data_IF_099873634374
#
_entry.id   IF_099873634374
#
_cell.length_a   1.000
_cell.length_b   1.000
_cell.length_c   1.000
_cell.angle_alpha   90.00
_cell.angle_beta   90.00
_cell.angle_gamma   90.00
#
_symmetry.space_group_name_H-M   'P 1'
#
loop_
_entity.id
_entity.type
_entity.pdbx_description
1 polymer ?
#
# COMPACT_ATOMS: atom_id res chain seq x y z
N UNK A 1 25.88 22.74 24.75
CA UNK A 1 24.78 21.80 24.51
C UNK A 1 23.57 22.17 24.93
N UNK A 2 22.58 22.96 24.26
CA UNK A 2 21.12 23.11 25.48
C UNK A 2 19.85 22.40 24.28
N UNK A 3 18.75 22.28 24.99
CA UNK A 3 17.98 21.36 24.89
C UNK A 3 17.63 21.42 22.92
N UNK A 4 17.62 22.56 22.72
CA UNK A 4 17.65 23.13 20.82
C UNK A 4 18.14 22.02 20.37
N UNK A 5 19.85 21.94 20.74
CA UNK A 5 20.48 21.56 19.99
C UNK A 5 20.31 19.96 20.27
N UNK A 6 20.29 19.21 21.37
CA UNK A 6 19.35 17.75 21.42
C UNK A 6 18.20 17.73 20.28
N UNK A 7 17.22 18.72 20.23
CA UNK A 7 15.89 18.34 19.64
C UNK A 7 16.20 18.32 18.06
N UNK A 8 16.96 19.29 17.52
CA UNK A 8 17.87 19.28 16.29
C UNK A 8 18.30 18.10 15.89
N UNK A 9 18.82 17.47 16.69
CA UNK A 9 19.76 15.69 16.73
C UNK A 9 18.83 14.65 16.74
N UNK A 10 17.68 14.77 17.26
CA UNK A 10 16.89 14.21 17.03
C UNK A 10 15.99 14.29 15.64
N UNK A 11 16.20 15.27 15.00
CA UNK A 11 15.39 15.25 13.62
C UNK A 11 16.26 15.18 12.84
N UNK A 12 18.00 15.01 12.73
CA UNK A 12 18.60 14.79 11.85
C UNK A 12 19.37 13.04 12.15
N UNK A 13 18.90 12.89 13.23
CA UNK A 13 19.26 11.51 13.25
C UNK A 13 18.19 10.05 13.22
N UNK A 14 18.32 9.85 11.93
CA UNK A 14 17.21 8.63 11.50
C UNK A 14 17.57 7.65 12.37
N UNK A 15 16.77 6.94 13.09
CA UNK A 15 17.28 5.60 14.30
C UNK A 15 17.10 4.59 13.95
N UNK A 16 18.15 4.41 13.97
CA UNK A 16 18.50 2.77 13.24
C UNK A 16 17.65 1.67 13.74
N UNK A 17 16.60 2.30 14.70
CA UNK A 17 15.27 0.98 15.16
C UNK A 17 14.45 2.11 14.88
N UNK A 18 13.35 1.73 14.02
CA UNK A 18 11.96 2.78 14.30
C UNK A 18 10.98 2.81 13.05
N UNK A 19 10.47 3.78 12.45
CA UNK A 19 9.61 3.86 11.40
C UNK A 19 10.51 4.67 10.40
N UNK A 20 10.67 3.98 9.42
CA UNK A 20 10.65 3.92 7.93
C UNK A 20 10.25 4.93 7.25
N UNK A 21 9.84 6.41 7.43
CA UNK A 21 8.89 7.55 7.44
C UNK A 21 9.36 7.58 6.02
N UNK A 22 10.13 7.96 5.47
CA UNK A 22 10.99 8.26 4.21
C UNK A 22 10.47 7.04 2.62
N UNK A 23 10.27 6.11 3.12
CA UNK A 23 10.41 5.05 2.10
C UNK A 23 8.56 4.99 2.03
N UNK A 24 7.93 5.02 3.71
CA UNK A 24 6.53 5.23 3.12
C UNK A 24 5.82 6.63 2.66
N UNK A 25 6.46 7.68 3.04
CA UNK A 25 6.31 8.55 2.70
C UNK A 25 6.26 9.04 0.90
N UNK A 26 6.97 8.20 0.53
CA UNK A 26 7.20 8.12 -0.89
C UNK A 26 6.35 7.76 -1.63
N UNK A 27 5.90 6.15 -0.59
CA UNK A 27 4.44 5.39 -1.78
C UNK A 27 3.15 6.71 -1.28
N UNK A 28 3.57 7.33 -1.08
CA UNK A 28 1.73 8.33 -0.49
C UNK A 28 2.23 9.91 -1.32
N UNK A 29 3.02 10.05 -1.77
CA UNK A 29 3.21 11.24 -2.65
C UNK A 29 2.14 11.94 -3.33
N UNK A 30 1.08 11.23 -4.08
CA UNK A 30 0.12 11.90 -3.80
C UNK A 30 -1.42 12.03 -3.18
N UNK A 31 -1.00 11.89 -1.74
CA UNK A 31 -2.04 11.82 -0.88
C UNK A 31 -2.47 10.46 -0.87
N UNK A 32 -4.35 10.47 -0.43
CA UNK A 32 -5.08 9.21 -0.34
C UNK A 32 -6.19 9.99 -1.02
N UNK A 33 -6.52 9.67 -2.23
CA UNK A 33 -8.22 10.26 -2.65
C UNK A 33 -9.34 9.47 -1.98
N UNK A 34 -10.36 10.07 -2.02
CA UNK A 34 -11.61 9.47 -0.94
C UNK A 34 -12.44 9.80 -2.28
N UNK A 35 -12.32 9.19 -3.54
CA UNK A 35 -13.00 9.38 -4.72
C UNK A 35 -14.37 8.61 -4.77
N UNK A 36 -14.68 8.12 -3.91
CA UNK A 36 -15.59 7.15 -3.63
C UNK A 36 -16.21 6.71 -2.37
N UNK A 37 -17.51 6.56 -2.18
CA UNK A 37 -17.99 5.81 -0.77
C UNK A 37 -17.21 4.76 -0.10
N UNK A 38 -17.40 3.40 -1.16
CA UNK A 38 -16.51 1.92 -0.98
C UNK A 38 -15.44 2.60 -0.93
N UNK A 39 -14.47 3.66 -1.40
CA UNK A 39 -12.59 3.86 -1.09
C UNK A 39 -12.98 4.37 0.63
N UNK A 40 -13.91 5.09 0.87
CA UNK A 40 -13.94 6.31 2.00
C UNK A 40 -14.25 4.78 2.91
N UNK A 41 -14.94 4.26 3.33
CA UNK A 41 -15.58 2.95 3.77
C UNK A 41 -14.29 2.10 4.29
N UNK A 42 -13.89 1.79 2.84
CA UNK A 42 -12.22 0.90 2.91
C UNK A 42 -11.39 1.11 3.79
N UNK A 43 -10.85 2.69 3.81
CA UNK A 43 -9.58 3.57 4.25
C UNK A 43 -10.11 3.53 5.97
N UNK A 44 -11.28 3.48 6.25
CA UNK A 44 -12.57 3.55 7.53
C UNK A 44 -12.23 2.15 8.05
N UNK A 45 -12.39 1.14 7.46
CA UNK A 45 -12.68 -0.16 7.79
C UNK A 45 -11.42 -0.45 8.40
N UNK A 46 -10.20 -0.22 7.52
CA UNK A 46 -8.50 -0.89 7.34
C UNK A 46 -8.53 0.34 9.53
N UNK A 47 -8.56 1.36 9.09
CA UNK A 47 -8.52 2.40 10.26
C UNK A 47 -9.25 1.83 11.45
N UNK A 48 -10.11 1.28 11.55
CA UNK A 48 -10.75 0.83 12.71
C UNK A 48 -10.63 -0.28 13.40
N UNK A 49 -10.10 -1.38 12.65
CA UNK A 49 -9.62 -2.75 12.28
C UNK A 49 -8.30 -2.60 13.32
N UNK A 50 -7.43 -1.02 12.85
CA UNK A 50 -6.04 -1.16 13.53
C UNK A 50 -6.58 -0.14 14.72
N UNK A 51 -7.01 0.52 14.84
CA UNK A 51 -7.71 0.97 16.24
C UNK A 51 -8.18 0.14 17.49
N UNK A 52 -9.19 -0.77 17.07
CA UNK A 52 -9.35 -2.32 17.68
C UNK A 52 -8.35 -2.50 18.43
N UNK A 53 -7.47 -3.20 17.59
CA UNK A 53 -6.14 -3.53 17.78
C UNK A 53 -5.55 -3.25 18.84
N UNK A 54 -5.25 -1.68 18.81
CA UNK A 54 -4.92 -0.68 20.11
C UNK A 54 -5.79 -0.75 21.08
N UNK A 55 -6.75 -0.82 21.35
CA UNK A 55 -7.77 -0.87 22.49
C UNK A 55 -7.78 -2.61 23.11
N UNK A 56 -7.88 -3.82 22.33
CA UNK A 56 -7.81 -4.75 22.44
C UNK A 56 -6.61 -5.44 23.66
N UNK A 57 -7.64 -5.93 24.67
CA UNK A 57 -6.84 -7.01 25.37
C UNK A 57 -6.28 -8.36 25.39
N UNK A 58 -6.87 -8.73 24.33
CA UNK A 58 -6.86 -10.06 23.80
C UNK A 58 -6.23 -10.13 22.46
N UNK A 59 -6.49 -9.23 21.78
CA UNK A 59 -5.75 -9.90 20.51
C UNK A 59 -4.49 -8.80 20.26
N UNK A 60 -3.48 -10.27 19.61
CA UNK A 60 -1.99 -9.00 20.06
C UNK A 60 -1.30 -8.82 18.39
N UNK A 61 -1.97 -9.55 17.12
CA UNK A 61 -1.79 -9.63 16.32
C UNK A 61 -3.18 -9.64 15.38
N UNK A 62 -2.67 -8.67 14.35
CA UNK A 62 -3.49 -8.06 13.00
C UNK A 62 -2.56 -8.81 11.64
N UNK A 63 -3.61 -9.20 11.13
CA UNK A 63 -2.84 -9.32 9.71
C UNK A 63 -4.16 -8.83 8.72
N UNK A 64 -3.71 -8.19 7.43
CA UNK A 64 -4.36 -7.27 6.68
C UNK A 64 -4.43 -7.84 5.24
N UNK A 65 -4.49 -8.13 4.53
CA UNK A 65 -4.28 -8.11 2.80
C UNK A 65 -5.06 -6.86 2.66
N UNK A 66 -4.48 -6.33 1.61
CA UNK A 66 -4.77 -5.73 0.71
C UNK A 66 -4.94 -6.02 -1.01
N UNK A 67 -5.93 -6.54 -1.51
CA UNK A 67 -5.84 -7.16 -2.71
C UNK A 67 -6.72 -6.49 -3.80
N UNK A 68 -6.53 -6.50 -4.76
CA UNK A 68 -7.06 -5.74 -6.35
C UNK A 68 -6.35 -5.98 -7.45
N UNK A 69 -6.47 -5.37 -8.33
CA UNK A 69 -5.76 -5.19 -9.86
C UNK A 69 -4.71 -3.93 -9.91
N UNK A 70 -3.08 -4.54 -10.58
CA UNK A 70 -2.76 -3.17 -10.63
C UNK A 70 -2.81 -2.10 -10.53
N UNK A 71 -2.16 -1.01 -9.96
CA UNK A 71 -2.37 0.56 -10.00
C UNK A 71 -3.63 0.70 -9.18
N UNK A 72 -4.33 0.46 -8.12
CA UNK A 72 -5.24 0.64 -7.58
C UNK A 72 -5.55 1.07 -6.40
N UNK A 73 -3.57 2.03 -6.15
CA UNK A 73 -3.59 2.62 -4.56
C UNK A 73 -3.29 1.39 -3.48
N UNK A 74 -2.80 0.51 -3.86
CA UNK A 74 -3.21 -0.69 -2.62
C UNK A 74 -1.77 -0.61 -1.73
N UNK A 75 -0.88 0.40 -2.31
CA UNK A 75 0.82 0.53 -1.96
C UNK A 75 0.65 1.31 -1.16
N UNK A 76 -0.29 3.01 -1.52
CA UNK A 76 0.00 3.85 -1.11
C UNK A 76 -1.24 3.99 0.11
N UNK A 77 -2.38 3.42 0.19
CA UNK A 77 -2.97 3.12 1.28
C UNK A 77 -2.24 2.58 2.73
N UNK A 78 -1.85 0.77 2.10
CA UNK A 78 -0.76 0.11 2.97
C UNK A 78 -0.28 1.38 3.92
N UNK A 79 0.63 1.97 2.86
CA UNK A 79 2.13 3.35 3.48
C UNK A 79 1.20 4.07 4.05
N UNK A 80 0.49 4.92 3.62
CA UNK A 80 -1.07 5.96 5.03
C UNK A 80 -1.40 5.74 6.37
N UNK A 81 -2.00 4.09 6.11
CA UNK A 81 -2.36 3.08 7.36
C UNK A 81 -1.02 3.51 8.43
N UNK A 82 0.08 2.96 7.63
CA UNK A 82 1.38 3.15 8.27
C UNK A 82 1.42 3.98 8.81
N UNK A 83 1.57 4.83 8.35
CA UNK A 83 2.01 6.80 8.76
C UNK A 83 1.13 7.18 9.96
N UNK A 84 -0.15 6.08 9.63
CA UNK A 84 -1.38 7.01 11.11
C UNK A 84 -1.51 6.19 11.54
N UNK A 85 -1.01 4.89 11.75
CA UNK A 85 -1.07 4.51 12.59
C UNK A 85 -0.16 4.48 14.33
N UNK A 86 0.69 5.76 14.15
CA UNK A 86 1.39 6.27 14.68
C UNK A 86 2.48 4.98 15.79
N UNK A 87 2.71 4.25 15.12
CA UNK A 87 3.46 2.82 15.87
C UNK A 87 4.71 2.66 15.87
N UNK A 88 5.40 2.82 17.04
CA UNK A 88 6.77 3.23 17.90
C UNK A 88 7.81 2.35 16.39
N UNK A 89 7.28 1.25 16.09
CA UNK A 89 8.28 0.44 15.44
C UNK A 89 7.07 0.74 13.93
N UNK A 90 7.66 0.82 12.37
CA UNK A 90 6.91 0.67 11.52
C UNK A 90 8.13 0.69 10.23
N UNK A 91 7.92 -0.64 9.37
CA UNK A 91 8.76 -1.28 8.29
C UNK A 91 7.81 -0.92 6.99
N UNK A 92 8.36 -0.70 6.52
CA UNK A 92 7.99 -1.33 5.12
C UNK A 92 8.81 -2.56 4.16
N UNK A 93 8.51 -3.30 4.04
CA UNK A 93 9.46 -4.38 3.40
C UNK A 93 8.97 -4.36 1.46
N UNK A 94 9.40 -4.52 0.84
CA UNK A 94 8.92 -4.42 -0.38
C UNK A 94 10.40 -4.58 -1.48
N UNK A 95 9.99 -5.25 -3.07
CA UNK A 95 10.75 -5.80 -4.06
C UNK A 95 11.93 -4.70 -3.90
N UNK A 96 12.12 -3.97 -4.04
CA UNK A 96 12.90 -2.53 -4.36
C UNK A 96 13.92 -2.63 -3.09
N UNK A 97 13.67 -3.01 -2.11
CA UNK A 97 14.63 -3.00 -0.76
C UNK A 97 15.32 -4.66 -0.79
N UNK A 98 15.06 -5.61 -2.34
CA UNK A 98 15.90 -6.69 -2.27
C UNK A 98 16.02 -6.89 -3.16
N UNK A 99 16.58 -6.09 -4.53
CA UNK A 99 17.16 -6.02 -5.46
C UNK A 99 18.64 -6.78 -5.48
N UNK A 100 18.77 -7.85 -6.22
CA UNK A 100 20.50 -8.10 -6.15
C UNK A 100 20.61 -9.47 -5.05
N UNK A 101 19.62 -9.59 -4.28
CA UNK A 101 19.61 -10.43 -2.31
C UNK A 101 18.94 -11.81 -3.03
N UNK A 102 19.74 -12.86 -2.63
CA UNK A 102 19.48 -14.19 -3.09
C UNK A 102 18.25 -14.81 -2.30
N UNK A 103 17.96 -15.79 -2.44
CA UNK A 103 16.31 -16.32 -1.62
C UNK A 103 16.69 -15.97 0.03
N UNK A 104 17.74 -17.07 0.26
CA UNK A 104 18.26 -16.99 2.13
C UNK A 104 18.24 -15.44 2.47
N UNK A 105 18.97 -14.79 2.04
CA UNK A 105 18.84 -13.17 2.42
C UNK A 105 17.76 -12.10 2.37
N UNK A 106 17.44 -12.87 1.31
CA UNK A 106 15.65 -12.32 1.77
C UNK A 106 14.78 -12.66 2.58
N UNK A 107 15.11 -13.70 2.87
CA UNK A 107 13.97 -14.89 4.10
C UNK A 107 14.71 -14.19 5.74
N UNK A 108 15.77 -14.06 5.34
CA UNK A 108 16.57 -13.45 6.69
C UNK A 108 16.47 -11.86 7.22
N UNK A 109 16.43 -11.13 5.83
CA UNK A 109 15.56 -9.92 5.93
C UNK A 109 14.19 -10.05 6.39
N UNK A 110 13.59 -10.80 6.03
CA UNK A 110 11.97 -10.43 6.70
C UNK A 110 11.94 -10.93 8.02
N UNK A 111 12.65 -12.15 8.19
CA UNK A 111 12.79 -12.79 9.90
C UNK A 111 13.31 -11.72 10.55
N UNK A 112 14.40 -11.12 10.44
CA UNK A 112 14.77 -10.06 10.96
C UNK A 112 13.78 -8.56 11.61
N UNK A 113 13.20 -8.32 10.13
CA UNK A 113 12.26 -7.25 10.82
C UNK A 113 11.28 -7.64 11.45
N UNK A 114 10.94 -8.90 11.48
CA UNK A 114 9.42 -9.52 12.09
C UNK A 114 10.24 -9.77 13.93
N UNK A 115 11.45 -10.36 14.25
CA UNK A 115 11.86 -9.80 15.23
C UNK A 115 12.01 -8.88 15.63
N UNK A 116 12.72 -7.82 14.96
CA UNK A 116 12.92 -6.05 15.27
C UNK A 116 11.17 -6.06 15.83
N UNK A 117 10.58 -5.82 15.17
CA UNK A 117 9.44 -5.60 15.46
C UNK A 117 8.38 -6.37 16.63
N UNK A 118 8.76 -7.19 17.20
CA UNK A 118 8.21 -8.33 18.37
C UNK A 118 9.07 -7.22 19.51
N UNK A 119 9.75 -6.38 19.20
CA UNK A 119 10.47 -5.86 20.42
C UNK A 119 9.97 -4.77 20.80
N UNK A 120 9.41 -4.09 19.99
CA UNK A 120 8.31 -2.62 20.39
C UNK A 120 7.03 -3.03 20.74
N UNK A 121 6.55 -2.43 21.72
CA UNK A 121 5.32 -2.40 22.11
C UNK A 121 4.28 -2.57 21.50
N UNK A 122 4.30 -1.49 20.03
CA UNK A 122 3.01 -1.50 19.15
C UNK A 122 3.90 -1.51 18.01
N UNK A 123 3.84 -2.49 16.67
CA UNK A 123 4.52 -2.19 15.27
C UNK A 123 3.80 -2.34 14.89
N UNK A 124 3.84 -1.66 13.24
CA UNK A 124 3.63 -2.07 11.54
C UNK A 124 4.20 -2.81 11.09
N UNK A 125 4.19 -3.76 10.10
CA UNK A 125 5.17 -4.20 8.88
C UNK A 125 4.14 -4.01 8.12
N UNK A 126 4.36 -3.11 6.70
CA UNK A 126 3.85 -3.58 5.31
C UNK A 126 5.01 -4.75 4.42
N UNK A 127 4.31 -5.33 4.10
CA UNK A 127 4.88 -6.67 2.93
C UNK A 127 4.37 -6.18 1.78
N UNK A 128 4.79 -5.68 0.73
CA UNK A 128 4.13 -4.63 -0.75
C UNK A 128 4.61 -5.38 -1.45
N UNK A 129 3.50 -5.96 -2.41
CA UNK A 129 3.71 -6.45 -3.50
C UNK A 129 4.21 -8.50 -3.24
N UNK A 130 3.33 -8.57 -2.88
CA UNK A 130 3.94 -10.24 -2.10
C UNK A 130 4.15 -11.45 -3.10
N UNK A 131 3.50 -11.17 -4.63
CA UNK A 131 3.60 -12.36 -5.30
C UNK A 131 5.32 -11.90 -6.22
N UNK A 132 5.62 -10.80 -6.19
CA UNK A 132 7.13 -10.31 -6.27
C UNK A 132 8.68 -10.41 -5.10
N UNK A 133 7.91 -10.08 -3.56
CA UNK A 133 8.56 -11.29 -2.71
C UNK A 133 8.97 -12.84 -3.14
N UNK A 134 8.14 -12.89 -3.32
CA UNK A 134 7.80 -14.69 -3.68
C UNK A 134 8.74 -14.46 -4.94
N UNK A 135 9.00 -13.75 -5.73
CA UNK A 135 9.84 -13.65 -7.12
C UNK A 135 8.60 -15.13 -7.93
N UNK A 136 7.17 -15.24 -7.66
CA UNK A 136 6.41 -15.83 -8.45
C UNK A 136 6.41 -15.30 -10.13
N UNK A 137 6.37 -16.34 -11.17
CA UNK A 137 6.66 -16.11 -12.71
C UNK A 137 5.43 -17.19 -13.06
N UNK A 138 4.80 -16.53 -13.98
CA UNK A 138 3.53 -16.91 -14.67
C UNK A 138 4.01 -18.42 -15.86
N UNK A 139 5.22 -17.48 -16.13
CA UNK A 139 5.65 -19.01 -17.19
C UNK A 139 6.26 -20.07 -16.64
N UNK A 140 5.55 -20.83 -16.84
CA UNK A 140 6.22 -22.18 -15.58
C UNK A 140 6.77 -21.95 -14.40
N UNK A 141 4.79 -21.90 -13.21
CA UNK A 141 4.82 -21.23 -12.18
C UNK A 141 6.03 -21.48 -11.35
N UNK A 142 6.75 -20.62 -10.79
CA UNK A 142 8.22 -20.93 -9.96
C UNK A 142 8.01 -19.64 -8.67
N UNK A 143 8.75 -19.79 -7.68
CA UNK A 143 8.12 -19.32 -6.52
C UNK A 143 9.33 -19.45 -5.58
N UNK A 144 9.72 -18.91 -4.68
CA UNK A 144 11.12 -18.91 -3.73
C UNK A 144 10.59 -19.84 -2.69
N UNK A 145 10.27 -21.05 -2.48
CA UNK A 145 9.97 -21.43 -1.36
C UNK A 145 10.44 -21.43 -0.03
N UNK A 146 11.67 -20.93 0.22
CA UNK A 146 12.20 -20.29 1.60
C UNK A 146 11.40 -18.79 2.03
N UNK A 147 11.57 -18.15 0.90
CA UNK A 147 10.49 -16.84 1.22
C UNK A 147 8.96 -17.09 1.74
N UNK A 148 8.09 -17.63 1.27
CA UNK A 148 7.28 -18.04 1.16
C UNK A 148 7.20 -19.22 2.92
N UNK A 149 7.78 -19.87 3.29
CA UNK A 149 7.69 -20.54 4.36
C UNK A 149 8.41 -19.80 5.44
N UNK A 150 9.29 -18.48 5.06
CA UNK A 150 9.20 -17.74 6.00
C UNK A 150 8.40 -17.14 6.20
N UNK A 151 7.26 -16.32 5.22
CA UNK A 151 6.58 -15.67 5.83
C UNK A 151 4.98 -16.17 5.98
N UNK A 152 4.81 -17.29 5.95
CA UNK A 152 3.70 -18.10 6.39
C UNK A 152 3.98 -19.08 7.83
N UNK A 153 5.01 -18.66 8.06
CA UNK A 153 5.31 -18.45 9.80
C UNK A 153 5.61 -17.17 10.51
N UNK A 154 5.96 -16.23 9.59
CA UNK A 154 6.23 -15.19 10.57
C UNK A 154 5.03 -13.76 10.47
N UNK A 155 4.08 -14.09 9.72
CA UNK A 155 2.53 -13.24 9.29
C UNK A 155 1.90 -13.73 10.73
N UNK A 156 1.72 -15.77 11.04
CA UNK A 156 1.06 -16.17 11.97
C UNK A 156 1.67 -16.03 13.49
N UNK A 157 3.05 -15.52 13.44
CA UNK A 157 4.10 -15.48 14.88
C UNK A 157 3.37 -14.14 15.84
N UNK A 158 2.63 -14.58 16.71
CA UNK A 158 1.91 -13.44 17.52
C UNK A 158 3.24 -13.25 18.61
N UNK A 159 3.23 -11.65 18.88
CA UNK A 159 4.04 -11.27 19.96
C UNK A 159 4.01 -11.37 21.12
N UNK A 160 5.06 -11.22 21.62
CA UNK A 160 5.02 -11.57 23.11
C UNK A 160 3.91 -10.50 23.81
N UNK A 161 3.36 -11.28 25.39
CA UNK A 161 2.29 -10.59 26.41
C UNK A 161 2.83 -8.99 26.15
N UNK A 162 1.60 -7.92 26.33
CA UNK A 162 1.88 -6.64 26.32
C UNK A 162 2.41 -6.00 24.99
N UNK A 163 2.70 -6.45 23.53
CA UNK A 163 3.14 -6.09 22.44
C UNK A 163 2.32 -6.51 21.70
N UNK A 164 2.32 -5.92 20.71
CA UNK A 164 1.01 -5.76 19.63
C UNK A 164 1.72 -5.42 18.63
N UNK A 165 1.01 -6.36 17.05
CA UNK A 165 1.76 -6.57 15.84
C UNK A 165 0.58 -6.05 14.56
N UNK A 166 0.73 -5.17 14.00
CA UNK A 166 0.26 -4.96 12.70
C UNK A 166 1.02 -5.31 11.58
N UNK A 167 0.24 -6.50 10.35
CA UNK A 167 1.29 -6.98 9.10
C UNK A 167 0.07 -6.17 8.22
N UNK A 168 0.55 -5.63 7.04
CA UNK A 168 -0.20 -5.25 6.11
C UNK A 168 0.26 -5.71 4.85
N UNK A 169 -0.87 -6.76 4.46
CA UNK A 169 -0.17 -7.36 2.73
C UNK A 169 -0.36 -6.85 1.90
N UNK A 170 -0.24 -6.68 0.36
CA UNK A 170 -0.63 -5.79 -0.56
C UNK A 170 -0.50 -7.08 -1.65
N UNK A 171 -1.37 -7.18 -2.65
CA UNK A 171 -1.23 -8.05 -3.39
C UNK A 171 -2.06 -7.50 -5.00
N UNK A 172 -1.39 -8.15 -6.01
CA UNK A 172 -2.10 -7.55 -7.40
C UNK A 172 -2.92 -9.22 -7.87
N UNK A 173 -2.15 -10.33 -7.01
CA UNK A 173 -2.64 -11.42 -7.81
C UNK A 173 -3.19 -12.84 -6.71
N UNK A 174 -4.22 -12.32 -6.06
CA UNK A 174 -4.95 -12.80 -5.18
C UNK A 174 -5.09 -14.07 -5.65
N UNK A 175 -5.34 -14.96 -6.24
CA UNK A 175 -5.71 -16.10 -6.49
C UNK A 175 -4.46 -16.73 -6.59
N UNK A 176 -3.04 -16.03 -6.96
CA UNK A 176 -1.50 -16.97 -6.53
C UNK A 176 -1.63 -17.05 -5.56
N UNK A 177 -1.57 -16.23 -4.52
CA UNK A 177 -1.60 -15.94 -2.91
C UNK A 177 -2.18 -17.15 -2.24
N UNK A 178 -3.70 -17.07 -2.70
CA UNK A 178 -4.71 -18.49 -2.45
C UNK A 178 -4.03 -19.73 -2.79
N UNK A 179 -3.71 -19.89 -3.86
CA UNK A 179 -3.10 -21.39 -4.29
C UNK A 179 -1.67 -21.84 -3.48
N UNK A 180 -0.75 -20.87 -3.39
CA UNK A 180 -0.07 -20.53 -1.86
C UNK A 180 -0.40 -20.31 -0.76
N UNK A 181 -1.40 -21.06 -0.29
CA UNK A 181 -1.43 -20.99 0.68
C UNK A 181 -1.34 -19.72 1.84
N UNK A 182 -0.84 -18.66 1.19
CA UNK A 182 -0.81 -17.29 1.87
C UNK A 182 -1.62 -16.37 2.13
N UNK A 183 -3.03 -16.65 1.22
CA UNK A 183 -3.85 -15.72 1.86
C UNK A 183 -4.51 -15.87 3.36
N UNK A 184 -4.92 -17.61 3.46
CA UNK A 184 -4.98 -18.10 4.87
C UNK A 184 -4.82 -17.51 5.97
N UNK A 185 -3.29 -17.24 5.68
CA UNK A 185 -2.47 -16.29 7.11
C UNK A 185 -2.67 -15.12 7.31
N UNK A 186 -3.82 -14.33 6.54
CA UNK A 186 -4.28 -13.00 6.91
C UNK A 186 -5.29 -12.89 7.54
N UNK A 187 -5.71 -12.23 8.67
CA UNK A 187 -7.09 -12.72 9.54
C UNK A 187 -8.40 -11.80 8.62
N UNK A 188 -7.62 -10.73 7.69
CA UNK A 188 -8.69 -9.67 7.20
C UNK A 188 -8.38 -9.71 5.37
N UNK A 189 -9.28 -10.09 4.50
CA UNK A 189 -8.93 -9.56 3.10
C UNK A 189 -9.67 -8.02 2.85
N UNK A 190 -9.12 -7.44 2.53
CA UNK A 190 -9.73 -6.24 1.58
C UNK A 190 -10.07 -5.86 0.47
N UNK A 191 -10.27 -5.46 -0.60
CA UNK A 191 -10.45 -5.66 -2.05
C UNK A 191 -10.59 -4.11 -2.10
N UNK A 192 -9.33 -3.95 -2.76
CA UNK A 192 -9.06 -2.53 -3.46
C UNK A 192 -9.31 -2.02 -4.77
N UNK A 193 -10.60 -1.97 -5.40
CA UNK A 193 -11.29 -1.84 -6.65
C UNK A 193 -10.85 -0.55 -7.62
N UNK A 194 -10.92 -0.79 -8.79
CA UNK A 194 -10.46 -0.07 -9.63
C UNK A 194 -12.00 0.82 -9.42
N UNK A 195 -11.18 2.47 -10.35
CA UNK A 195 -12.90 3.23 -10.22
C UNK A 195 -13.59 3.38 -11.56
N UNK A 196 -14.71 3.22 -11.18
CA UNK A 196 -15.90 3.28 -12.38
C UNK A 196 -15.92 5.03 -12.45
N UNK A 197 -16.19 5.39 -13.87
CA UNK A 197 -16.03 6.43 -14.40
C UNK A 197 -16.12 7.85 -13.70
N UNK A 198 -17.70 7.42 -12.58
CA UNK A 198 -17.85 8.34 -12.13
C UNK A 198 -16.56 8.81 -10.51
N UNK A 199 -16.39 7.56 -9.93
CA UNK A 199 -15.35 8.07 -9.12
C UNK A 199 -14.26 8.69 -9.96
N UNK A 200 -13.78 7.96 -10.84
CA UNK A 200 -12.76 8.87 -11.80
C UNK A 200 -13.04 10.47 -11.78
N UNK A 201 -14.17 10.81 -12.07
CA UNK A 201 -14.41 12.31 -12.44
C UNK A 201 -14.39 13.27 -11.05
N UNK A 202 -14.93 11.99 -9.75
CA UNK A 202 -14.85 12.54 -8.70
C UNK A 202 -13.26 12.70 -8.12
N UNK A 203 -12.61 11.99 -8.48
CA UNK A 203 -11.31 12.23 -8.24
C UNK A 203 -10.44 13.08 -8.74
N UNK A 204 -10.61 13.25 -10.06
CA UNK A 204 -10.24 14.63 -10.67
C UNK A 204 -10.56 16.11 -10.00
N UNK A 205 -11.92 15.90 -9.20
CA UNK A 205 -12.62 16.83 -8.56
C UNK A 205 -11.12 17.15 -7.35
N UNK A 206 -10.99 16.04 -6.71
CA UNK A 206 -10.26 15.85 -5.10
C UNK A 206 -9.30 16.58 -5.48
N UNK A 207 -8.21 16.08 -7.15
CA UNK A 207 -7.15 16.60 -7.28
C UNK A 207 -7.17 18.27 -7.57
N UNK A 208 -8.23 19.10 -7.58
CA UNK A 208 -8.60 20.42 -8.05
C UNK A 208 -8.48 20.89 -9.46
N UNK A 209 -8.65 19.55 -10.16
CA UNK A 209 -8.89 20.42 -11.71
C UNK A 209 -10.47 21.04 -12.52
N UNK A 210 -9.76 22.51 -12.73
CA UNK A 210 -10.52 23.21 -12.55
C UNK A 210 -11.96 23.10 -13.93
N UNK A 211 -11.62 22.14 -14.81
CA UNK A 211 -12.89 21.84 -16.13
C UNK A 211 -13.32 20.28 -15.41
N UNK A 212 -13.49 20.01 -14.54
CA UNK A 212 -13.39 18.81 -14.29
C UNK A 212 -15.06 17.86 -15.22
N UNK A 213 -15.93 19.27 -15.47
CA UNK A 213 -17.09 18.78 -16.38
C UNK A 213 -17.15 18.42 -17.61
N UNK A 214 -15.96 18.91 -18.14
CA UNK A 214 -15.82 19.07 -19.67
C UNK A 214 -15.42 17.17 -19.53
N UNK A 215 -14.46 17.30 -18.74
CA UNK A 215 -13.57 15.24 -19.00
C UNK A 215 -14.41 14.41 -17.84
N UNK A 216 -15.36 14.70 -17.45
CA UNK A 216 -16.45 13.56 -17.32
C UNK A 216 -17.01 13.63 -18.56
N UNK A 217 -17.72 14.33 -19.46
CA UNK A 217 -18.24 13.88 -21.17
C UNK A 217 -17.42 12.41 -21.50
N UNK A 218 -15.91 12.78 -21.23
CA UNK A 218 -14.79 11.73 -21.97
C UNK A 218 -14.96 10.38 -21.33
N UNK A 219 -14.98 10.85 -19.60
CA UNK A 219 -14.83 9.66 -18.79
C UNK A 219 -16.15 8.81 -18.87
N UNK A 220 -17.53 9.15 -19.74
CA UNK A 220 -18.39 8.47 -19.28
C UNK A 220 -18.47 7.78 -20.39
N UNK A 221 -17.62 7.85 -21.83
CA UNK A 221 -17.44 6.89 -22.93
C UNK A 221 -16.67 5.63 -22.31
N UNK A 222 -15.72 5.88 -21.28
CA UNK A 222 -15.16 4.49 -20.70
C UNK A 222 -16.07 3.25 -20.28
N UNK A 223 -15.72 2.17 -20.81
CA UNK A 223 -16.13 0.93 -20.27
C UNK A 223 -15.86 0.15 -19.16
N UNK A 224 -14.85 0.41 -19.02
CA UNK A 224 -13.73 -0.70 -18.22
C UNK A 224 -13.26 0.51 -17.25
N UNK A 225 -13.84 -0.41 -15.81
CA UNK A 225 -12.99 0.41 -14.49
C UNK A 225 -11.51 0.73 -14.67
N UNK A 226 -10.93 1.73 -14.55
CA UNK A 226 -10.03 2.79 -14.18
C UNK A 226 -9.00 2.36 -13.04
N UNK A 227 -7.67 2.29 -12.84
CA UNK A 227 -7.07 2.16 -12.16
C UNK A 227 -6.59 3.33 -11.84
N UNK A 228 -6.69 3.95 -10.58
CA UNK A 228 -6.13 5.15 -10.26
C UNK A 228 -4.76 5.74 -10.80
N UNK A 229 -3.50 5.02 -10.36
CA UNK A 229 -2.21 4.82 -10.94
C UNK A 229 -2.87 5.69 -12.51
N UNK A 230 -3.04 4.92 -13.28
CA UNK A 230 -3.39 5.32 -14.84
C UNK A 230 -4.27 6.57 -14.97
N UNK A 231 -5.31 6.84 -14.21
CA UNK A 231 -6.22 8.03 -14.16
C UNK A 231 -5.16 9.42 -13.59
N UNK A 232 -4.37 9.14 -13.07
CA UNK A 232 -3.25 10.26 -12.13
C UNK A 232 -2.43 10.87 -13.43
N UNK A 233 -1.96 9.32 -14.01
CA UNK A 233 -0.87 9.65 -15.28
C UNK A 233 -1.63 10.53 -16.78
N UNK A 234 -2.73 9.99 -16.53
CA UNK A 234 -3.32 10.47 -17.81
C UNK A 234 -3.64 12.02 -17.71
N UNK A 235 -3.96 12.06 -16.37
CA UNK A 235 -4.45 13.60 -16.12
C UNK A 235 -3.46 14.72 -15.89
N UNK A 236 -2.18 14.33 -16.08
CA UNK A 236 -1.10 14.81 -15.58
C UNK A 236 -0.43 15.23 -16.91
N UNK A 237 -0.76 14.15 -17.87
CA UNK A 237 0.28 14.70 -19.45
C UNK A 237 -1.17 15.10 -19.80
N UNK A 238 -2.26 15.50 -19.56
CA UNK A 238 -3.02 16.39 -20.47
C UNK A 238 -3.48 18.02 -19.75
N UNK A 239 -2.52 18.17 -18.98
CA UNK A 239 -2.33 19.36 -18.05
C UNK A 239 -1.69 20.32 -19.02
N UNK A 240 -2.49 21.45 -18.94
CA UNK A 240 -2.38 22.30 -20.21
C UNK A 240 -0.90 23.70 -18.47
N UNK A 241 -0.82 24.52 -19.36
CA UNK A 241 -0.31 25.51 -17.93
C UNK A 241 -0.81 26.18 -17.16
N UNK A 242 -1.91 26.30 -17.16
CA UNK A 242 -3.19 26.94 -16.39
C UNK A 242 -3.77 25.42 -15.58
N UNK A 243 -2.86 24.67 -15.52
CA UNK A 243 -3.32 23.69 -14.76
C UNK A 243 -5.53 22.61 -14.95
N UNK A 244 -5.30 23.03 -16.26
CA UNK A 244 -6.69 22.62 -17.01
C UNK A 244 -6.43 21.15 -17.86
N UNK A 245 -7.41 20.48 -17.62
CA UNK A 245 -7.20 19.24 -18.99
C UNK A 245 -7.59 19.42 -20.41
N UNK A 246 -6.45 19.20 -21.01
CA UNK A 246 -7.11 19.41 -22.19
C UNK A 246 -7.56 17.90 -22.57
N UNK A 247 -9.26 18.34 -23.21
CA UNK A 247 -10.15 16.96 -23.13
C UNK A 247 -10.11 16.16 -24.37
N UNK A 248 -8.99 16.71 -25.77
CA UNK A 248 -8.60 16.36 -27.00
C UNK A 248 -7.65 15.46 -26.52
N UNK A 249 -6.62 16.04 -25.51
CA UNK A 249 -5.33 15.44 -25.55
C UNK A 249 -6.27 14.16 -24.16
N UNK A 250 -6.64 14.26 -23.48
CA UNK A 250 -7.22 13.11 -22.26
C UNK A 250 -7.70 12.55 -22.62
N UNK A 251 -8.32 12.69 -23.72
CA UNK A 251 -9.05 10.83 -24.87
C UNK A 251 -7.95 10.63 -25.23
N UNK A 252 -7.03 11.00 -26.44
CA UNK A 252 -6.49 10.33 -27.14
C UNK A 252 -5.30 9.67 -26.02
N UNK A 253 -4.99 9.72 -24.86
CA UNK A 253 -4.19 9.48 -23.58
C UNK A 253 -4.66 8.59 -23.20
N UNK A 254 -6.10 8.50 -22.97
CA UNK A 254 -6.66 7.62 -22.55
C UNK A 254 -6.78 6.25 -23.52
N UNK A 255 -7.16 6.61 -24.65
CA UNK A 255 -6.97 5.52 -25.82
C UNK A 255 -5.90 4.97 -26.13
N UNK A 256 -4.51 5.43 -25.91
CA UNK A 256 -3.19 5.13 -26.00
C UNK A 256 -2.90 4.31 -24.34
N UNK A 257 -3.64 4.68 -23.31
CA UNK A 257 -3.62 4.07 -22.45
C UNK A 257 -4.23 2.75 -22.33
N UNK A 258 -5.02 2.23 -23.31
CA UNK A 258 -5.89 1.00 -23.54
C UNK A 258 -6.91 1.19 -22.43
N UNK A 259 -7.82 2.28 -22.08
CA UNK A 259 -9.12 2.53 -21.10
C UNK A 259 -9.92 2.92 -22.26
N UNK A 260 -10.47 3.56 -23.23
CA UNK A 260 -10.92 3.90 -23.96
C UNK A 260 -11.03 3.34 -24.97
#
# INVERSE_FOLDING_TARGET
MGRNDFLRGLTDVIPAFGVSSEDLQACVRGGILHASDPCTRLVATATNLISQLHSSKVTSLLSVMLEGPPGTGKTALAAQLALDSKSAFCKLVSPNSMIGMGEHAKAQLIAKTFDDAHKSPMSLIVLDDLERLLEYVRIGPRFSNVVLQTLLVCVKKAPKVGHKLVVIGTSSSASVLEQLELLDVFNVSLHVPPLTPTEATAALGQLGVPNVADVAGVLAGVREPIPMKKLLLVAEMSLDASGRIDDARFASTLQEAGIL
#
